data_IF_218610509355
#
_entry.id   IF_218610509355
#
_cell.length_a   1.000
_cell.length_b   1.000
_cell.length_c   1.000
_cell.angle_alpha   90.00
_cell.angle_beta   90.00
_cell.angle_gamma   90.00
#
_symmetry.space_group_name_H-M   'P 1'
#
loop_
_entity.id
_entity.type
_entity.pdbx_description
1 polymer ?
#
# COMPACT_ATOMS: atom_id res chain seq x y z
N UNK A 1 -16.39 0.40 -22.54
CA UNK A 1 -15.93 0.60 -21.53
C UNK A 1 -14.42 0.05 -21.80
N UNK A 2 -13.00 0.44 -21.05
CA UNK A 2 -11.92 -0.06 -21.36
C UNK A 2 -11.93 -0.64 -20.53
N UNK A 3 -11.49 -2.01 -20.68
CA UNK A 3 -11.26 -3.23 -19.36
C UNK A 3 -9.78 -2.56 -18.50
N UNK A 4 -10.49 -1.72 -17.54
CA UNK A 4 -8.95 -1.47 -16.39
C UNK A 4 -9.47 -2.29 -15.52
N UNK A 5 -8.39 -3.04 -14.58
CA UNK A 5 -8.48 -3.89 -13.53
C UNK A 5 -7.64 -3.44 -12.50
N UNK A 6 -8.66 -3.53 -11.46
CA UNK A 6 -8.36 -2.87 -10.07
C UNK A 6 -7.77 -3.27 -9.22
N UNK A 7 -6.57 -3.40 -8.31
CA UNK A 7 -6.63 -4.14 -7.27
C UNK A 7 -6.07 -2.88 -5.93
N UNK A 8 -6.22 -2.66 -4.84
CA UNK A 8 -6.08 -2.20 -3.49
C UNK A 8 -5.39 -2.85 -2.94
N UNK A 9 -4.14 -2.37 -2.21
CA UNK A 9 -3.78 -2.65 -0.98
C UNK A 9 -3.69 -2.45 0.26
N UNK A 10 -4.02 -2.62 1.77
CA UNK A 10 -4.35 -2.22 2.79
C UNK A 10 -2.79 -2.47 3.66
N UNK A 11 -2.27 -2.05 4.26
CA UNK A 11 -1.38 -2.37 5.36
C UNK A 11 -1.73 -1.49 6.60
N UNK A 12 -1.55 -1.89 7.73
CA UNK A 12 -1.60 -1.73 8.80
C UNK A 12 -0.33 -1.51 9.82
N UNK A 13 0.47 -0.73 9.88
CA UNK A 13 1.53 -0.20 10.41
C UNK A 13 1.62 0.34 11.75
N UNK A 14 2.44 -0.18 12.25
CA UNK A 14 2.52 0.79 14.37
C UNK A 14 2.72 2.12 13.72
N UNK A 15 2.16 2.84 14.71
CA UNK A 15 2.83 4.22 14.43
C UNK A 15 3.56 4.59 15.19
N UNK A 16 4.48 5.03 15.08
CA UNK A 16 6.03 5.47 15.54
C UNK A 16 6.59 6.18 14.70
N UNK A 17 7.40 7.43 15.53
CA UNK A 17 8.62 8.10 14.54
C UNK A 17 9.39 7.46 13.59
N UNK A 18 9.78 6.18 13.38
CA UNK A 18 10.46 5.34 12.98
C UNK A 18 9.40 5.06 11.36
N UNK A 19 7.95 4.83 11.86
CA UNK A 19 7.77 4.60 10.65
C UNK A 19 7.32 5.79 9.98
N UNK A 20 7.03 6.90 10.77
CA UNK A 20 6.62 8.30 9.91
C UNK A 20 7.76 8.75 8.81
N UNK A 21 9.00 8.19 9.27
CA UNK A 21 10.17 8.48 8.78
C UNK A 21 10.27 7.64 7.21
N UNK A 22 10.25 6.02 7.55
CA UNK A 22 10.28 5.27 6.35
C UNK A 22 8.72 5.37 5.55
N UNK A 23 7.63 6.06 6.27
CA UNK A 23 6.42 6.06 5.29
C UNK A 23 7.04 7.48 4.16
N UNK A 24 8.10 8.63 4.57
CA UNK A 24 8.48 9.74 3.66
C UNK A 24 9.81 8.53 2.37
N UNK A 25 10.10 7.71 2.88
CA UNK A 25 10.77 7.10 1.83
C UNK A 25 10.09 6.27 0.60
N UNK A 26 9.06 5.52 1.44
CA UNK A 26 8.46 5.21 -0.03
C UNK A 26 7.47 6.16 -0.75
N UNK A 27 7.17 7.34 0.25
CA UNK A 27 6.71 8.55 -0.78
C UNK A 27 7.60 9.25 -2.16
N UNK A 28 8.89 8.65 -1.16
CA UNK A 28 9.54 9.12 -2.78
C UNK A 28 9.77 8.61 -4.17
N UNK A 29 8.93 7.30 -3.68
CA UNK A 29 8.67 6.53 -4.90
C UNK A 29 7.43 6.11 -5.54
N UNK A 30 6.28 7.08 -4.63
CA UNK A 30 5.27 7.02 -4.42
C UNK A 30 4.50 8.57 -4.54
N UNK A 31 4.34 9.30 -6.05
CA UNK A 31 4.21 10.79 -5.72
C UNK A 31 3.02 11.55 -4.98
N UNK A 32 2.19 9.98 -5.55
CA UNK A 32 0.62 10.28 -4.69
C UNK A 32 0.69 10.20 -3.18
N UNK A 33 1.48 9.70 -2.80
CA UNK A 33 1.54 9.56 -1.08
C UNK A 33 2.10 10.60 -0.10
N UNK A 34 3.21 11.29 -1.45
CA UNK A 34 3.88 12.75 -0.83
C UNK A 34 3.11 13.71 -0.09
N UNK A 35 1.53 13.68 -0.69
CA UNK A 35 0.02 14.76 -0.46
C UNK A 35 -0.25 14.05 1.02
N UNK A 36 -0.23 13.16 1.34
CA UNK A 36 -0.94 12.48 2.32
C UNK A 36 0.04 12.13 3.44
N UNK A 37 1.29 12.54 3.57
CA UNK A 37 2.53 12.64 4.91
C UNK A 37 3.18 13.17 5.14
N UNK A 38 3.32 14.22 6.16
CA UNK A 38 3.74 15.13 6.57
C UNK A 38 5.59 14.86 6.13
N UNK A 39 5.67 15.55 5.40
CA UNK A 39 7.44 16.02 4.51
C UNK A 39 8.27 15.95 5.73
N UNK A 40 9.46 14.95 5.72
CA UNK A 40 10.17 14.91 6.75
C UNK A 40 11.63 14.63 5.92
N UNK A 41 12.60 14.84 6.56
CA UNK A 41 14.12 14.47 5.73
C UNK A 41 14.22 13.52 6.04
N UNK A 42 14.92 12.67 5.10
CA UNK A 42 15.49 11.43 6.06
C UNK A 42 17.11 11.14 5.09
N UNK A 43 17.59 10.13 6.05
CA UNK A 43 18.97 10.23 5.72
C UNK A 43 18.72 8.82 4.47
N UNK A 44 19.28 8.81 3.01
CA UNK A 44 18.97 7.94 2.14
C UNK A 44 20.13 6.71 2.22
N UNK A 45 21.16 7.31 2.66
CA UNK A 45 22.62 6.14 2.87
C UNK A 45 21.76 5.40 4.01
N UNK A 46 21.07 5.42 4.90
CA UNK A 46 20.30 4.45 6.24
C UNK A 46 19.40 3.27 5.31
N UNK A 47 18.57 4.30 4.08
CA UNK A 47 17.57 2.93 3.01
C UNK A 47 18.38 2.90 1.72
N UNK A 48 19.53 2.96 2.07
CA UNK A 48 20.11 2.49 0.25
C UNK A 48 19.97 1.16 -0.17
N UNK A 49 19.26 0.34 0.86
CA UNK A 49 19.35 -1.37 0.41
C UNK A 49 17.82 -1.05 -0.07
N UNK A 50 16.90 -0.31 0.22
CA UNK A 50 15.75 -0.27 -0.42
C UNK A 50 15.32 0.69 -1.42
N UNK A 51 15.74 1.61 -1.54
CA UNK A 51 16.17 3.07 -2.67
C UNK A 51 16.03 2.14 -3.84
N UNK A 52 17.81 1.46 -3.86
CA UNK A 52 18.53 0.95 -5.18
C UNK A 52 18.01 -0.35 -4.87
N UNK A 53 16.81 -1.19 -4.72
CA UNK A 53 16.29 -2.24 -5.14
C UNK A 53 15.38 -2.33 -6.33
N UNK A 54 15.31 -3.32 -7.35
CA UNK A 54 14.51 -3.12 -8.61
C UNK A 54 12.99 -2.92 -8.12
N UNK A 55 12.60 -3.64 -7.18
CA UNK A 55 11.22 -3.27 -6.71
C UNK A 55 11.12 -1.58 -6.47
N UNK A 56 11.73 -0.89 -5.51
CA UNK A 56 11.21 -0.23 -5.33
C UNK A 56 11.52 1.41 -6.72
N UNK A 57 12.37 1.17 -7.47
CA UNK A 57 12.39 1.87 -8.85
C UNK A 57 11.56 1.19 -9.28
N UNK A 58 10.86 0.48 -9.70
CA UNK A 58 9.04 -0.25 -10.13
C UNK A 58 8.19 -0.13 -10.19
N UNK A 59 8.64 0.92 -8.50
CA UNK A 59 7.11 1.89 -8.15
C UNK A 59 7.62 3.29 -8.55
N UNK A 60 8.48 3.27 -8.55
CA UNK A 60 8.76 4.84 -9.15
C UNK A 60 8.33 4.96 -10.28
N UNK A 61 8.64 4.37 -10.70
CA UNK A 61 8.62 4.46 -12.99
C UNK A 61 7.04 4.28 -13.05
N UNK A 62 6.41 3.94 -12.03
CA UNK A 62 4.61 2.85 -12.47
C UNK A 62 3.97 3.42 -11.66
N UNK A 63 4.60 4.91 -10.84
CA UNK A 63 3.41 5.76 -10.11
C UNK A 63 1.78 5.98 -10.63
N UNK A 64 1.82 5.95 -11.85
CA UNK A 64 1.29 6.44 -12.55
C UNK A 64 -0.35 5.33 -12.10
N UNK A 65 -0.28 4.45 -12.38
CA UNK A 65 -1.10 3.45 -11.56
C UNK A 65 -1.64 3.66 -10.57
N UNK A 66 -1.46 4.27 -9.51
CA UNK A 66 -2.19 5.12 -8.55
C UNK A 66 -2.74 6.46 -8.71
N UNK A 67 -3.20 6.71 -10.05
CA UNK A 67 -3.28 7.40 -10.15
C UNK A 67 -4.58 7.31 -11.23
N UNK A 68 -5.85 6.60 -11.02
CA UNK A 68 -6.75 6.76 -11.91
C UNK A 68 -7.77 7.38 -12.47
N UNK A 69 -8.29 7.85 -13.61
CA UNK A 69 -9.30 8.55 -13.94
C UNK A 69 -10.36 8.18 -13.12
N UNK A 70 -11.52 8.92 -12.75
CA UNK A 70 -13.14 8.73 -12.52
C UNK A 70 -13.35 7.46 -12.95
N UNK A 71 -13.56 7.32 -14.15
CA UNK A 71 -13.74 6.90 -15.73
C UNK A 71 -13.35 5.04 -15.32
N UNK A 72 -12.09 5.03 -15.08
CA UNK A 72 -10.96 3.64 -14.63
C UNK A 72 -11.74 3.12 -13.72
N UNK A 73 -12.16 3.68 -12.62
CA UNK A 73 -12.70 3.38 -11.18
C UNK A 73 -13.59 2.24 -11.59
N UNK A 74 -13.85 1.15 -10.80
CA UNK A 74 -14.94 0.53 -10.73
C UNK A 74 -15.78 1.59 -9.92
N UNK A 75 -17.44 1.23 -10.06
CA UNK A 75 -18.54 2.15 -9.75
C UNK A 75 -19.02 1.87 -8.81
N UNK A 76 -19.62 2.88 -8.07
CA UNK A 76 -19.89 3.02 -6.75
C UNK A 76 -18.31 2.87 -5.82
N UNK A 77 -17.16 2.91 -6.21
CA UNK A 77 -15.84 3.49 -5.78
C UNK A 77 -16.24 4.28 -4.20
N UNK A 78 -15.89 4.12 -3.27
CA UNK A 78 -15.73 4.95 -2.25
C UNK A 78 -14.72 5.76 -2.27
N UNK A 79 -14.62 7.41 -1.86
CA UNK A 79 -13.83 8.33 -1.61
C UNK A 79 -12.05 7.33 -1.23
N UNK A 80 -11.96 6.73 -0.08
CA UNK A 80 -11.36 6.22 0.49
C UNK A 80 -10.31 5.09 -0.54
N UNK A 81 -10.81 4.91 -1.24
CA UNK A 81 -10.66 3.84 -1.88
C UNK A 81 -9.58 4.46 -3.15
N UNK A 82 -10.57 5.43 -3.50
CA UNK A 82 -9.78 5.82 -5.04
C UNK A 82 -8.05 6.44 -5.35
N UNK A 83 -7.96 6.77 -4.07
CA UNK A 83 -7.00 7.50 -4.51
C UNK A 83 -5.59 6.98 -3.21
N UNK A 84 -4.53 7.22 -2.83
CA UNK A 84 -3.43 7.06 -1.66
C UNK A 84 -3.87 7.52 -0.55
N UNK A 85 -4.12 6.20 0.48
CA UNK A 85 -4.45 7.07 1.71
C UNK A 85 -3.79 6.83 3.17
N UNK A 86 -3.18 7.54 3.90
CA UNK A 86 -2.80 7.09 4.91
C UNK A 86 -3.96 7.40 6.19
N UNK A 87 -4.45 7.19 7.04
CA UNK A 87 -5.11 7.05 8.10
C UNK A 87 -4.46 6.68 9.48
N UNK A 88 -4.24 7.87 10.58
CA UNK A 88 -3.89 7.03 11.51
C UNK A 88 -5.63 5.95 12.26
N UNK A 89 -5.51 4.84 13.29
CA UNK A 89 -6.75 3.74 13.64
C UNK A 89 -6.29 3.26 14.69
N UNK A 90 -7.05 2.84 15.84
CA UNK A 90 -6.61 1.90 16.96
C UNK A 90 -7.41 0.79 16.68
N UNK A 91 -6.36 -0.57 16.53
CA UNK A 91 -6.34 -1.72 16.77
C UNK A 91 -6.16 -2.14 17.95
N UNK A 92 -7.46 -2.47 18.66
CA UNK A 92 -6.93 -3.20 20.31
C UNK A 92 -5.97 -2.38 21.22
N UNK A 93 -6.22 -1.35 20.73
CA UNK A 93 -5.59 0.11 21.75
C UNK A 93 -4.55 -0.22 21.18
N UNK A 94 -3.99 -0.67 20.46
CA UNK A 94 -2.75 0.13 19.70
C UNK A 94 -2.77 1.04 18.39
N UNK A 95 -2.19 2.22 18.69
CA UNK A 95 -1.88 3.55 17.51
C UNK A 95 -0.95 2.20 16.38
N UNK A 96 -1.95 2.94 15.20
CA UNK A 96 -1.91 2.17 14.07
C UNK A 96 -1.91 3.52 12.58
N UNK A 97 -1.11 3.48 11.75
CA UNK A 97 -1.28 3.40 10.35
C UNK A 97 -2.33 2.60 9.58
N UNK A 98 -2.65 3.12 8.83
CA UNK A 98 -3.76 2.57 7.58
C UNK A 98 -3.47 3.38 6.55
N UNK A 99 -2.51 2.27 5.76
CA UNK A 99 -1.80 2.63 4.55
C UNK A 99 -2.75 2.28 3.37
N UNK A 100 -3.61 2.97 2.63
CA UNK A 100 -4.08 2.28 1.36
C UNK A 100 -3.40 2.76 0.23
N UNK A 101 -3.37 2.21 -1.02
CA UNK A 101 -2.77 2.54 -1.96
C UNK A 101 -3.53 1.44 -2.82
N UNK A 102 -4.30 2.10 -4.29
CA UNK A 102 -5.10 1.30 -5.13
C UNK A 102 -3.86 1.62 -6.18
N UNK A 103 -4.04 0.28 -7.42
CA UNK A 103 -3.46 0.37 -8.68
C UNK A 103 -4.34 0.04 -9.39
N UNK A 104 -4.26 0.56 -10.51
CA UNK A 104 -5.43 0.41 -11.44
C UNK A 104 -4.95 0.64 -13.17
N UNK A 105 -4.91 -0.31 -14.27
CA UNK A 105 -4.22 -0.36 -15.27
C UNK A 105 -4.98 -1.16 -16.30
N UNK A 106 -4.81 -1.16 -17.87
CA UNK A 106 -5.66 -2.15 -18.44
C UNK A 106 -4.92 -3.49 -18.50
N UNK A 107 -3.39 -3.13 -17.85
CA UNK A 107 -2.76 -4.70 -17.99
C UNK A 107 -2.62 -5.23 -16.83
N UNK A 108 -3.39 -6.33 -16.49
CA UNK A 108 -3.16 -6.79 -15.24
C UNK A 108 -1.73 -7.37 -14.69
N UNK A 109 -1.26 -7.67 -15.64
CA UNK A 109 0.21 -8.10 -14.95
C UNK A 109 1.04 -6.85 -14.80
N UNK A 110 0.56 -5.82 -15.15
CA UNK A 110 1.27 -4.45 -14.29
C UNK A 110 0.79 -4.45 -13.36
N UNK A 111 -0.53 -4.34 -12.56
CA UNK A 111 -0.95 -4.05 -11.20
C UNK A 111 -0.87 -5.20 -10.42
N UNK A 112 -0.64 -6.56 -10.95
CA UNK A 112 -0.31 -7.56 -10.15
C UNK A 112 1.51 -7.73 -9.87
N UNK A 113 2.10 -6.93 -10.64
CA UNK A 113 3.49 -6.71 -10.72
C UNK A 113 4.27 -5.63 -9.51
N UNK A 114 3.26 -4.31 -9.97
CA UNK A 114 3.01 -3.08 -9.03
C UNK A 114 2.92 -3.98 -7.24
N UNK A 115 1.76 -4.45 -7.23
CA UNK A 115 1.67 -4.68 -5.93
C UNK A 115 1.97 -5.83 -5.33
N UNK A 116 1.99 -7.13 -6.12
CA UNK A 116 3.07 -8.17 -5.40
C UNK A 116 4.82 -8.32 -6.02
N UNK A 117 4.87 -7.71 -6.31
CA UNK A 117 6.69 -7.51 -6.83
C UNK A 117 6.96 -6.51 -6.03
N UNK A 118 6.49 -5.39 -6.48
CA UNK A 118 7.11 -4.18 -5.95
C UNK A 118 6.39 -3.48 -4.74
N UNK A 119 5.61 -3.61 -4.50
CA UNK A 119 4.58 -2.54 -2.84
C UNK A 119 4.90 -3.47 -1.96
N UNK A 120 4.31 -4.83 -1.89
CA UNK A 120 4.56 -5.78 -1.02
C UNK A 120 6.26 -5.71 -0.22
N UNK A 121 6.57 -5.94 -1.23
CA UNK A 121 8.18 -6.49 -1.07
C UNK A 121 9.18 -5.13 -0.09
N UNK A 122 8.58 -3.79 -0.67
CA UNK A 122 9.23 -2.60 -0.86
C UNK A 122 8.65 -2.44 0.77
N UNK A 123 7.26 -2.81 1.27
CA UNK A 123 6.34 -2.69 2.75
C UNK A 123 7.14 -3.53 3.41
N UNK A 124 7.24 -4.76 3.39
CA UNK A 124 8.22 -5.33 4.27
C UNK A 124 9.54 -5.51 4.22
N UNK A 125 10.70 -4.81 3.50
CA UNK A 125 11.66 -4.08 4.06
C UNK A 125 12.01 -3.11 4.83
N UNK A 126 10.70 -2.46 4.35
CA UNK A 126 10.70 -1.32 5.14
C UNK A 126 9.89 -1.12 6.88
N UNK A 127 9.14 -1.78 6.87
CA UNK A 127 8.07 -1.80 8.13
C UNK A 127 8.47 -3.14 8.87
N UNK A 128 8.56 -4.27 7.88
CA UNK A 128 9.20 -5.48 8.76
C UNK A 128 7.94 -6.06 9.67
N UNK A 129 8.44 -6.07 11.03
CA UNK A 129 7.60 -6.58 12.07
C UNK A 129 6.51 -5.35 12.73
N UNK A 130 6.47 -4.21 12.17
CA UNK A 130 5.40 -3.38 12.66
C UNK A 130 4.33 -3.68 12.07
N UNK A 131 4.31 -4.29 10.89
CA UNK A 131 2.97 -4.52 10.06
C UNK A 131 2.56 -5.49 10.66
N UNK A 132 0.91 -5.35 11.05
CA UNK A 132 0.45 -6.18 11.36
C UNK A 132 -0.55 -7.41 10.39
N UNK A 133 -0.77 -5.89 9.76
CA UNK A 133 -1.17 -7.14 8.36
C UNK A 133 -1.39 -6.48 7.27
N UNK A 134 -1.34 -7.15 5.97
CA UNK A 134 -1.43 -6.84 4.93
C UNK A 134 -2.95 -7.14 3.64
N UNK A 135 -3.71 -6.24 3.37
CA UNK A 135 -4.76 -7.26 3.14
C UNK A 135 -4.73 -6.32 1.13
N UNK A 136 -4.97 -7.19 0.65
CA UNK A 136 -5.28 -7.04 -1.40
C UNK A 136 -7.08 -6.76 -1.39
N UNK A 137 -7.71 -5.96 -1.95
CA UNK A 137 -9.39 -6.09 -2.31
C UNK A 137 -8.51 -6.29 -4.12
N UNK A 138 -9.55 -7.49 -4.34
CA UNK A 138 -9.48 -7.39 -5.94
C UNK A 138 -10.66 -8.20 -6.44
N UNK A 139 -10.42 -9.10 -7.28
CA UNK A 139 -11.93 -9.67 -8.27
C UNK A 139 -13.11 -8.85 -8.31
N UNK A 140 -13.38 -7.83 -8.53
CA UNK A 140 -14.26 -6.93 -8.43
C UNK A 140 -15.27 -7.41 -9.66
N UNK A 141 -15.81 -8.41 -9.78
CA UNK A 141 -16.69 -9.00 -10.99
C UNK A 141 -17.79 -8.19 -10.83
N UNK A 142 -18.32 -7.68 -12.24
CA UNK A 142 -19.63 -7.26 -12.92
C UNK A 142 -19.13 -5.31 -12.82
N UNK A 143 -17.75 -4.84 -12.11
CA UNK A 143 -17.83 -3.47 -12.22
C UNK A 143 -17.95 -2.86 -10.92
N UNK A 144 -18.84 -3.57 -9.80
CA UNK A 144 -19.02 -2.92 -8.47
C UNK A 144 -18.21 -2.84 -7.72
N UNK A 145 -17.64 -1.74 -6.60
CA UNK A 145 -16.42 -1.83 -5.99
C UNK A 145 -16.70 -3.23 -4.86
N UNK A 146 -18.22 -3.05 -4.65
CA UNK A 146 -18.57 -4.27 -3.20
C UNK A 146 -17.80 -5.31 -3.38
N UNK A 147 -18.91 -6.02 -5.08
CA UNK A 147 -18.23 -7.22 -5.10
C UNK A 147 -16.58 -7.94 -5.04
N UNK A 148 -15.75 -6.57 -4.74
CA UNK A 148 -13.99 -6.90 -4.92
C UNK A 148 -14.39 -7.65 -3.46
N UNK A 149 -13.14 -8.75 -3.51
CA UNK A 149 -12.46 -9.77 -2.27
C UNK A 149 -11.51 -9.36 -2.25
N UNK A 150 -11.74 -9.60 -0.31
CA UNK A 150 -10.17 -8.89 0.02
C UNK A 150 -9.39 -10.59 0.40
N UNK A 151 -8.10 -10.26 0.22
CA UNK A 151 -7.24 -11.67 0.23
C UNK A 151 -5.95 -11.17 1.58
N UNK A 152 -5.74 -11.92 2.36
CA UNK A 152 -4.68 -11.50 3.68
C UNK A 152 -3.49 -12.02 2.91
N UNK A 153 -2.21 -11.10 2.60
CA UNK A 153 -1.40 -11.76 2.21
C UNK A 153 -0.28 -11.69 3.37
N UNK A 154 -0.60 -10.67 4.50
CA UNK A 154 0.51 -10.69 5.37
C UNK A 154 -0.14 -10.74 6.72
N UNK A 155 -0.18 -11.48 7.83
CA UNK A 155 -0.43 -11.24 9.10
C UNK A 155 -0.04 -11.92 10.12
N UNK A 156 0.68 -10.82 11.16
CA UNK A 156 0.99 -11.31 12.23
C UNK A 156 -0.12 -11.72 13.38
N UNK A 157 0.19 -13.54 12.96
CA UNK A 157 -0.57 -13.90 14.23
C UNK A 157 -0.09 -13.86 15.40
N UNK A 158 -0.29 -13.62 15.89
CA UNK A 158 -0.10 -13.06 17.74
C UNK A 158 0.29 -14.53 18.68
N UNK A 159 0.91 -15.50 18.07
CA UNK A 159 1.66 -16.64 18.71
C UNK A 159 2.96 -15.74 19.36
N UNK A 160 2.80 -14.42 20.27
CA UNK A 160 3.59 -14.30 21.60
C UNK A 160 2.89 -15.25 22.07
N UNK A 161 3.55 -16.78 22.06
CA UNK A 161 3.36 -17.47 22.82
C UNK A 161 3.92 -16.78 24.20
N UNK A 162 3.10 -16.49 25.16
CA UNK A 162 3.00 -16.29 26.61
C UNK A 162 3.97 -17.14 27.27
N UNK A 163 4.91 -17.29 28.02
CA UNK A 163 5.43 -18.44 28.41
C UNK A 163 4.90 -19.23 29.43
N UNK A 164 5.26 -20.16 29.35
CA UNK A 164 5.37 -21.39 30.58
C UNK A 164 6.11 -22.50 29.81
#
# INVERSE_FOLDING_TARGET
MADYKYLGLTAYIKENEENTEKLNVLASAIDTLQQQVEEIEFNKETYQNVIGSDAFQYLYDHDYVCYPDESELPENTPEAYKRVNVQDTNIKNIPMLKLYLPAVAKNEDTIQHFMYNALHPVLIALFGNDILSIKTKSQIEYNEFQDGKEAVLTSVNDKTKVTA
#
